data_IF_261870489987
#
_entry.id   IF_261870489987
#
_cell.length_a   1.000
_cell.length_b   1.000
_cell.length_c   1.000
_cell.angle_alpha   90.00
_cell.angle_beta   90.00
_cell.angle_gamma   90.00
#
_symmetry.space_group_name_H-M   'P 1'
#
loop_
_entity.id
_entity.type
_entity.pdbx_description
1 polymer ?
#
# COMPACT_ATOMS: atom_id res chain seq x y z
N UNK A 1 -4.40 17.95 -23.79
CA UNK A 1 -4.97 16.31 -23.64
C UNK A 1 -5.68 16.07 -24.65
N UNK A 2 -6.14 15.24 -25.54
CA UNK A 2 -6.67 14.92 -26.14
C UNK A 2 -7.77 13.69 -25.84
N UNK A 3 -8.99 13.64 -26.38
CA UNK A 3 -10.15 12.94 -25.99
C UNK A 3 -10.49 11.30 -25.65
N UNK A 4 -9.19 10.47 -26.19
CA UNK A 4 -8.86 9.23 -26.08
C UNK A 4 -8.23 9.37 -24.23
N UNK A 5 -7.84 10.56 -23.96
CA UNK A 5 -7.10 10.48 -22.58
C UNK A 5 -8.48 10.75 -21.48
N UNK A 6 -9.31 11.41 -21.77
CA UNK A 6 -10.23 11.77 -21.01
C UNK A 6 -11.39 10.25 -20.82
N UNK A 7 -11.53 9.45 -22.20
CA UNK A 7 -11.85 8.18 -21.68
C UNK A 7 -11.12 7.19 -21.08
N UNK A 8 -9.74 7.43 -20.92
CA UNK A 8 -8.93 6.59 -19.93
C UNK A 8 -9.33 6.76 -18.33
N UNK A 9 -9.01 7.98 -18.16
CA UNK A 9 -9.11 8.96 -16.89
C UNK A 9 -10.63 8.43 -16.53
N UNK A 10 -11.74 8.76 -17.42
CA UNK A 10 -13.44 7.77 -16.64
C UNK A 10 -13.18 6.97 -16.49
N UNK A 11 -12.95 5.75 -17.17
CA UNK A 11 -12.82 4.28 -16.93
C UNK A 11 -12.29 4.09 -15.25
N UNK A 12 -11.01 4.46 -15.22
CA UNK A 12 -9.95 4.33 -14.10
C UNK A 12 -11.08 5.32 -13.08
N UNK A 13 -11.41 6.15 -13.20
CA UNK A 13 -12.54 6.77 -11.85
C UNK A 13 -13.68 5.95 -11.56
N UNK A 14 -14.60 5.17 -12.87
CA UNK A 14 -15.46 4.70 -12.63
C UNK A 14 -14.78 2.94 -11.51
N UNK A 15 -13.84 2.05 -12.45
CA UNK A 15 -13.06 1.47 -11.38
C UNK A 15 -13.06 1.23 -10.24
N UNK A 16 -12.34 2.97 -10.23
CA UNK A 16 -11.75 2.72 -8.35
C UNK A 16 -13.03 3.62 -7.67
N UNK A 17 -14.39 3.96 -8.16
CA UNK A 17 -15.25 3.78 -7.46
C UNK A 17 -15.77 2.80 -7.44
N UNK A 18 -16.18 1.69 -8.10
CA UNK A 18 -16.86 0.45 -7.41
C UNK A 18 -15.61 -0.14 -6.45
N UNK A 19 -14.61 -0.11 -6.68
CA UNK A 19 -13.80 -0.69 -5.87
C UNK A 19 -14.02 0.19 -4.36
N UNK A 20 -14.37 1.15 -4.03
CA UNK A 20 -14.72 2.24 -2.77
C UNK A 20 -15.96 1.31 -2.44
N UNK A 21 -16.70 1.46 -3.54
CA UNK A 21 -18.14 0.91 -2.86
C UNK A 21 -18.17 -0.53 -2.38
N UNK A 22 -17.29 -1.26 -3.02
CA UNK A 22 -17.64 -2.71 -2.46
C UNK A 22 -16.42 -3.02 -1.09
N UNK A 23 -15.39 -1.84 -1.26
CA UNK A 23 -14.44 -1.70 0.39
C UNK A 23 -16.07 -0.79 1.72
N UNK A 24 -16.95 -0.52 1.42
CA UNK A 24 -17.89 0.57 2.11
C UNK A 24 -19.26 -0.77 2.46
N UNK A 25 -19.18 -1.01 1.65
CA UNK A 25 -20.27 -2.56 1.85
C UNK A 25 -19.72 -3.23 3.18
N UNK A 26 -18.40 -3.61 2.62
CA UNK A 26 -17.37 -4.68 3.63
C UNK A 26 -17.52 -4.36 5.12
N UNK A 27 -17.75 -2.88 5.31
CA UNK A 27 -17.58 -1.83 6.88
C UNK A 27 -16.47 -1.43 6.66
N UNK A 28 -15.63 -1.54 5.46
CA UNK A 28 -14.30 -1.13 5.67
C UNK A 28 -13.85 0.29 4.60
N UNK A 29 -15.06 1.26 5.15
CA UNK A 29 -14.53 2.51 4.82
C UNK A 29 -13.25 3.29 4.81
N UNK A 30 -12.76 3.48 3.26
CA UNK A 30 -11.32 3.48 3.66
C UNK A 30 -11.46 5.25 4.45
N UNK A 31 -12.21 6.14 4.05
CA UNK A 31 -12.33 7.52 4.67
C UNK A 31 -13.08 7.78 6.12
N UNK A 32 -13.46 6.62 6.74
CA UNK A 32 -13.55 6.31 8.36
C UNK A 32 -12.59 6.60 9.15
N UNK A 33 -11.73 6.32 8.34
CA UNK A 33 -9.95 6.42 9.69
C UNK A 33 -9.48 8.01 10.01
N UNK A 34 -10.24 8.41 11.01
CA UNK A 34 -9.61 9.59 11.75
C UNK A 34 -8.30 9.67 12.02
N UNK A 35 -7.60 8.65 12.33
CA UNK A 35 -6.04 7.93 12.60
C UNK A 35 -5.66 6.47 12.36
N UNK A 36 -4.60 6.87 11.86
CA UNK A 36 -3.37 5.54 12.02
C UNK A 36 -2.31 5.97 13.09
N UNK A 37 -2.25 5.19 13.62
CA UNK A 37 -0.65 5.49 14.75
C UNK A 37 0.47 4.50 14.08
N UNK A 38 1.25 5.77 13.87
CA UNK A 38 2.78 5.33 12.62
C UNK A 38 3.89 5.13 14.08
N UNK A 39 4.10 4.32 14.04
CA UNK A 39 5.97 3.60 14.84
C UNK A 39 6.71 4.31 14.63
N UNK A 40 7.25 4.49 12.81
CA UNK A 40 8.54 5.21 12.42
C UNK A 40 7.82 5.99 11.22
N UNK A 41 8.95 7.02 10.34
CA UNK A 41 8.85 7.26 8.99
C UNK A 41 9.16 6.67 8.21
N UNK A 42 9.05 6.54 6.86
CA UNK A 42 9.39 5.88 5.77
C UNK A 42 11.41 5.59 5.72
N UNK A 43 11.64 6.86 6.17
CA UNK A 43 12.92 6.90 5.70
C UNK A 43 13.70 6.47 6.90
N UNK A 44 13.02 6.43 8.24
CA UNK A 44 13.75 5.75 9.63
C UNK A 44 13.79 4.85 9.27
N UNK A 45 12.86 3.72 9.10
CA UNK A 45 12.81 2.42 9.03
C UNK A 45 14.01 1.97 7.85
N UNK A 46 14.36 2.39 6.44
CA UNK A 46 15.21 2.40 6.17
C UNK A 46 16.72 2.60 6.70
N UNK A 47 17.08 3.61 7.27
CA UNK A 47 18.52 4.26 8.00
C UNK A 47 18.82 3.57 9.17
N UNK A 48 17.69 3.21 9.97
CA UNK A 48 18.14 2.24 11.08
C UNK A 48 17.62 0.94 11.14
N UNK A 49 17.99 0.44 9.86
CA UNK A 49 17.55 -0.99 9.39
C UNK A 49 18.36 -2.03 10.40
N UNK A 50 19.93 -1.24 11.05
CA UNK A 50 20.54 -2.59 11.90
C UNK A 50 20.05 -2.75 13.59
N UNK A 51 19.33 -1.81 13.64
CA UNK A 51 18.97 -1.04 14.74
C UNK A 51 16.67 -2.22 14.86
N UNK A 52 16.24 -2.08 13.29
CA UNK A 52 15.07 -2.53 13.16
C UNK A 52 14.84 -3.68 12.57
N UNK A 53 15.82 -4.63 12.14
CA UNK A 53 15.94 -5.99 11.36
C UNK A 53 15.28 -6.74 12.53
N UNK A 54 13.54 -7.44 11.98
CA UNK A 54 13.59 -8.52 12.44
C UNK A 54 12.02 -7.67 13.93
N UNK A 55 12.01 -6.21 13.88
CA UNK A 55 10.79 -5.48 14.21
C UNK A 55 10.07 -5.15 13.79
N UNK A 56 8.35 -5.32 14.41
CA UNK A 56 7.66 -4.94 13.87
C UNK A 56 7.46 -3.36 13.90
N UNK A 57 6.97 -2.69 12.34
CA UNK A 57 6.72 -1.23 12.23
C UNK A 57 5.56 -1.20 12.05
N UNK A 58 4.81 0.41 12.15
CA UNK A 58 4.00 0.54 11.44
C UNK A 58 3.93 2.04 10.91
N UNK A 59 3.82 1.55 9.69
CA UNK A 59 4.45 2.84 8.26
C UNK A 59 3.20 2.92 8.02
N UNK A 60 2.58 4.58 7.04
CA UNK A 60 1.63 4.81 6.34
C UNK A 60 2.17 6.14 5.26
N UNK A 61 1.57 5.80 4.59
CA UNK A 61 2.18 6.59 2.92
C UNK A 61 1.19 6.39 1.45
N UNK A 62 1.71 7.13 1.23
CA UNK A 62 1.28 6.67 -0.77
C UNK A 62 1.51 5.47 -1.67
N UNK A 63 0.92 4.94 -1.50
CA UNK A 63 1.71 4.17 -3.00
C UNK A 63 2.18 4.40 -4.27
N UNK A 64 3.42 4.60 -4.62
CA UNK A 64 3.88 5.07 -5.94
C UNK A 64 3.89 4.03 -6.85
N UNK A 65 4.25 2.63 -6.65
CA UNK A 65 5.18 1.73 -7.34
C UNK A 65 4.31 0.06 -6.88
N UNK A 66 3.55 -0.87 -7.74
CA UNK A 66 3.20 -1.70 -7.39
C UNK A 66 3.78 -3.08 -8.37
N UNK A 67 3.98 -4.31 -7.89
CA UNK A 67 5.08 -5.07 -8.77
C UNK A 67 3.96 -6.50 -8.32
N UNK A 68 3.52 -7.14 -9.20
CA UNK A 68 2.93 -8.29 -8.87
C UNK A 68 3.62 -9.53 -9.58
N UNK A 69 3.75 -10.68 -8.78
CA UNK A 69 4.61 -11.83 -8.93
C UNK A 69 3.44 -13.32 -8.75
N UNK A 70 2.27 -13.74 -8.83
CA UNK A 70 1.54 -14.75 -8.61
C UNK A 70 1.10 -14.52 -7.04
N UNK A 71 2.23 -15.00 -6.15
CA UNK A 71 1.88 -15.20 -4.99
C UNK A 71 2.67 -14.32 -4.26
N UNK A 72 3.27 -13.44 -4.54
CA UNK A 72 4.07 -12.46 -3.78
C UNK A 72 3.63 -10.97 -4.97
N UNK A 73 3.74 -9.60 -3.66
CA UNK A 73 3.80 -8.47 -4.12
C UNK A 73 4.52 -7.64 -3.50
N UNK A 74 5.23 -6.85 -4.51
CA UNK A 74 5.76 -5.78 -3.59
C UNK A 74 5.44 -4.09 -4.12
N UNK A 75 5.43 -3.42 -3.17
CA UNK A 75 5.20 -2.09 -3.44
C UNK A 75 5.76 -0.66 -3.15
N UNK A 76 5.81 0.13 -3.78
CA UNK A 76 6.56 1.58 -2.89
C UNK A 76 5.68 2.67 -1.96
N UNK A 77 5.91 2.64 -1.06
CA UNK A 77 5.05 3.36 0.45
C UNK A 77 6.11 4.35 0.33
N UNK A 78 5.32 5.60 -0.13
CA UNK A 78 5.82 6.95 0.12
C UNK A 78 5.16 7.78 1.28
N UNK A 79 6.10 8.55 2.32
CA UNK A 79 5.56 9.55 3.23
C UNK A 79 6.23 10.93 2.89
N UNK A 80 5.85 11.89 3.83
CA UNK A 80 6.77 13.17 3.68
C UNK A 80 8.02 13.05 3.91
N UNK A 81 8.79 12.06 4.65
CA UNK A 81 10.40 11.46 5.15
C UNK A 81 10.92 10.50 4.06
N UNK A 82 9.88 9.97 3.36
CA UNK A 82 10.37 9.30 2.27
C UNK A 82 10.06 7.81 1.82
N UNK A 83 10.54 7.11 1.41
CA UNK A 83 10.12 5.84 0.61
C UNK A 83 11.03 4.32 1.34
N UNK A 84 9.75 3.51 1.39
CA UNK A 84 10.16 1.80 2.20
C UNK A 84 9.70 1.04 1.01
N UNK A 85 10.13 -0.21 0.72
CA UNK A 85 9.40 -1.04 0.27
C UNK A 85 8.58 -1.84 1.25
N UNK A 86 7.24 -2.24 0.88
CA UNK A 86 6.62 -2.92 1.32
C UNK A 86 6.99 -4.27 0.02
N UNK A 87 6.61 -5.76 1.27
CA UNK A 87 6.00 -6.63 0.72
C UNK A 87 5.19 -7.85 1.43
N UNK A 88 4.66 -7.90 0.43
CA UNK A 88 3.59 -8.81 0.84
C UNK A 88 3.27 -10.40 0.04
N UNK A 89 2.88 -11.05 0.64
CA UNK A 89 2.68 -12.89 0.31
C UNK A 89 2.24 -13.35 0.37
N UNK A 90 1.19 -14.44 -0.10
CA UNK A 90 -0.18 -15.04 -0.05
C UNK A 90 -0.22 -15.96 1.28
N UNK A 91 1.78 -16.79 1.24
CA UNK A 91 1.82 -17.49 2.44
C UNK A 91 1.53 -16.42 4.17
N UNK A 92 1.75 -15.34 4.27
CA UNK A 92 1.69 -14.51 5.17
C UNK A 92 0.54 -13.84 5.67
N UNK A 93 -0.11 -13.92 3.95
CA UNK A 93 -1.15 -13.15 4.24
C UNK A 93 -2.34 -13.75 4.27
N UNK A 94 -2.58 -15.06 3.64
CA UNK A 94 -3.62 -15.90 2.97
C UNK A 94 -4.87 -15.04 2.45
N UNK A 95 -5.89 -15.40 2.33
CA UNK A 95 -6.80 -14.75 1.49
C UNK A 95 -6.65 -13.12 1.62
N UNK A 96 -6.36 -12.42 2.53
CA UNK A 96 -6.52 -10.85 2.68
C UNK A 96 -5.26 -10.78 1.78
N UNK A 97 -4.15 -11.61 1.14
CA UNK A 97 -3.12 -11.02 -0.18
C UNK A 97 -4.07 -10.97 -1.21
N UNK A 98 -5.13 -11.43 -1.43
CA UNK A 98 -6.12 -11.44 -2.68
C UNK A 98 -6.62 -10.15 -2.80
N UNK A 99 -7.22 -9.93 -1.73
CA UNK A 99 -8.48 -8.50 -1.32
C UNK A 99 -7.00 -7.58 -1.71
N UNK A 100 -5.78 -7.77 -0.99
CA UNK A 100 -5.03 -6.32 -1.16
C UNK A 100 -4.68 -5.91 -2.28
N UNK A 101 -4.39 -7.26 -3.42
CA UNK A 101 -3.80 -6.91 -4.72
C UNK A 101 -4.55 -6.61 -5.47
N UNK A 102 -6.26 -6.88 -5.41
CA UNK A 102 -7.35 -6.51 -5.98
C UNK A 102 -8.07 -5.09 -5.54
N UNK A 103 -7.68 -4.76 -4.58
CA UNK A 103 -8.37 -3.74 -3.99
C UNK A 103 -7.80 -2.35 -4.07
N UNK A 104 -6.15 -2.84 -4.04
CA UNK A 104 -5.41 -1.46 -3.77
C UNK A 104 -4.81 -0.88 -5.45
N UNK A 105 -4.82 0.69 -5.35
CA UNK A 105 -4.21 1.15 -6.66
C UNK A 105 -3.05 2.37 -6.56
N UNK A 106 -2.42 2.61 -7.34
CA UNK A 106 -1.52 3.32 -7.22
C UNK A 106 -2.28 4.57 -6.83
N UNK A 107 -1.47 5.21 -5.91
CA UNK A 107 -1.98 6.70 -5.48
C UNK A 107 -2.90 6.65 -4.25
N UNK A 108 -3.06 5.21 -3.70
CA UNK A 108 -3.95 4.81 -2.39
C UNK A 108 -3.48 5.20 -1.46
N UNK A 109 -3.53 5.76 -0.11
CA UNK A 109 -2.82 6.13 1.14
C UNK A 109 -3.32 4.64 1.96
N UNK A 110 -2.12 4.18 2.57
CA UNK A 110 -2.36 2.63 3.23
C UNK A 110 -1.31 2.88 4.41
N UNK A 111 -2.07 2.61 5.55
CA UNK A 111 -1.34 2.12 6.81
C UNK A 111 -0.64 0.98 6.82
N UNK A 112 0.07 0.29 7.21
CA UNK A 112 0.48 -0.65 7.08
C UNK A 112 1.44 -1.18 8.58
N UNK A 113 0.99 -2.81 8.62
CA UNK A 113 2.15 -3.28 9.97
C UNK A 113 3.01 -4.65 9.71
N UNK A 114 4.01 -4.40 9.70
CA UNK A 114 5.02 -5.43 9.20
C UNK A 114 6.38 -5.19 10.19
N UNK A 115 7.02 -6.38 9.31
CA UNK A 115 8.38 -7.17 10.08
C UNK A 115 9.20 -5.93 9.30
N UNK A 116 10.28 -5.56 9.78
CA UNK A 116 11.06 -5.14 8.90
C UNK A 116 12.36 -6.25 8.60
N UNK A 117 12.69 -6.10 7.35
CA UNK A 117 13.86 -7.05 6.73
C UNK A 117 14.06 -6.87 5.54
N UNK A 118 15.41 -7.76 4.63
CA UNK A 118 15.84 -7.45 3.80
C UNK A 118 15.53 -8.22 2.67
N UNK A 119 15.67 -8.25 1.19
CA UNK A 119 14.94 -9.00 0.92
C UNK A 119 16.34 -9.17 -0.11
N UNK A 120 16.56 -10.62 -0.74
CA UNK A 120 17.27 -11.06 -1.48
C UNK A 120 18.01 -10.10 -2.09
N UNK A 121 17.81 -9.22 -2.97
CA UNK A 121 18.08 -7.70 -3.39
C UNK A 121 18.86 -6.96 -2.57
N UNK A 122 18.74 -7.03 -1.52
CA UNK A 122 20.00 -6.28 -0.33
C UNK A 122 18.35 -4.90 -0.19
N UNK A 123 17.58 -4.62 -0.76
CA UNK A 123 16.17 -3.60 -0.41
C UNK A 123 15.94 -4.06 1.05
N UNK A 124 15.77 -2.97 2.02
CA UNK A 124 14.80 -3.13 3.18
C UNK A 124 13.53 -2.37 2.72
N UNK A 125 12.93 -3.79 3.30
CA UNK A 125 11.36 -3.64 3.17
C UNK A 125 10.52 -3.74 4.33
N UNK A 126 9.15 -3.75 4.68
CA UNK A 126 8.50 -4.05 5.75
C UNK A 126 7.80 -5.33 4.90
N UNK A 127 7.43 -6.64 5.67
CA UNK A 127 6.66 -7.95 5.42
C UNK A 127 5.32 -7.81 6.41
N UNK A 128 4.42 -7.34 5.05
CA UNK A 128 3.30 -7.05 5.94
C UNK A 128 2.26 -8.23 6.59
N UNK A 129 2.37 -7.64 7.62
CA UNK A 129 1.30 -8.82 8.90
C UNK A 129 -0.11 -8.08 8.68
N UNK A 130 -0.90 -6.61 8.25
CA UNK A 130 -1.40 -6.30 8.49
C UNK A 130 -2.00 -5.14 7.53
N UNK A 131 -2.66 -4.64 7.40
CA UNK A 131 -2.81 -3.42 6.26
C UNK A 131 -4.28 -2.79 6.63
N UNK A 132 -4.44 -0.96 6.26
CA UNK A 132 -5.62 -0.63 6.25
C UNK A 132 -5.38 0.41 5.10
N UNK A 133 -6.36 0.46 3.66
CA UNK A 133 -6.69 1.76 2.70
C UNK A 133 -7.20 2.72 3.84
N UNK A 134 -6.32 3.65 3.81
CA UNK A 134 -7.03 4.94 4.84
C UNK A 134 -7.17 6.04 3.33
N UNK A 135 -7.03 5.94 2.56
CA UNK A 135 -7.74 6.77 1.52
C UNK A 135 -7.60 6.23 0.56
N UNK A 136 -8.97 6.13 -0.57
CA UNK A 136 -8.60 5.85 -2.01
C UNK A 136 -8.24 6.71 -3.06
N UNK A 137 -7.53 6.50 -3.75
CA UNK A 137 -7.35 7.39 -5.06
C UNK A 137 -8.09 7.21 -5.80
N UNK A 138 -8.97 8.37 -6.08
CA UNK A 138 -10.09 8.21 -7.23
C UNK A 138 -9.23 8.64 -8.76
N UNK A 139 -8.66 9.51 -8.65
CA UNK A 139 -8.20 10.13 -10.12
C UNK A 139 -6.92 9.13 -10.09
N UNK A 140 -6.68 8.98 -11.36
CA UNK A 140 -4.32 8.74 -11.80
C UNK A 140 -3.73 9.72 -11.28
N UNK A 141 -2.72 9.38 -10.86
CA UNK A 141 -1.51 9.90 -10.28
C UNK A 141 -1.12 10.72 -11.68
N UNK A 142 -0.56 11.95 -11.78
CA UNK A 142 -0.42 12.46 -13.16
C UNK A 142 0.85 11.77 -13.98
#
# INVERSE_FOLDING_TARGET
>A
MGEQSRKVVEGILTARLEKLKALRREGSDPYSFVKFDRTHGNREVVERFKELEGKTVRVAGRIMGARHHGKIAFFDLFDFTGRVQLFASEERLGQRYLRLVEELDLGDIVGVEGEVFKTRRGEVSVNISDYKILAKCLRPLP
#
